data_IF_774349700685
#
_entry.id   IF_774349700685
#
_cell.length_a   1.000
_cell.length_b   1.000
_cell.length_c   1.000
_cell.angle_alpha   90.00
_cell.angle_beta   90.00
_cell.angle_gamma   90.00
#
_symmetry.space_group_name_H-M   'P 1'
#
loop_
_entity.id
_entity.type
_entity.pdbx_description
1 polymer ?
#
# COMPACT_ATOMS: atom_id res chain seq x y z
N UNK A 1 -14.60 22.09 -4.60
CA UNK A 1 -14.69 21.49 -4.05
C UNK A 1 -13.21 20.63 -3.08
N UNK A 2 -13.33 20.88 -2.14
CA UNK A 2 -11.75 20.66 -1.59
C UNK A 2 -10.95 19.24 -2.07
N UNK A 3 -9.81 19.15 -1.23
CA UNK A 3 -8.99 18.11 -2.23
C UNK A 3 -9.28 16.90 -1.01
N UNK A 4 -10.22 16.63 -0.23
CA UNK A 4 -10.37 15.71 0.68
C UNK A 4 -11.67 15.25 0.21
N UNK A 5 -12.33 16.44 -0.22
CA UNK A 5 -14.04 15.95 -1.17
C UNK A 5 -14.01 15.10 -2.18
N UNK A 6 -12.74 15.42 -2.77
CA UNK A 6 -12.67 14.91 -4.44
C UNK A 6 -11.74 13.51 -3.58
N UNK A 7 -11.06 13.71 -2.75
CA UNK A 7 -10.75 11.82 -2.54
C UNK A 7 -11.76 10.74 -1.94
N UNK A 8 -12.87 11.60 -1.19
CA UNK A 8 -13.86 10.81 -0.72
C UNK A 8 -14.82 10.52 -1.33
N UNK A 9 -15.28 11.51 -2.24
CA UNK A 9 -15.92 11.40 -3.95
C UNK A 9 -15.25 9.93 -4.83
N UNK A 10 -14.01 10.12 -4.61
CA UNK A 10 -13.42 9.03 -5.60
C UNK A 10 -13.54 7.69 -5.12
N UNK A 11 -13.27 7.80 -3.32
CA UNK A 11 -13.10 6.11 -2.67
C UNK A 11 -14.47 5.18 -3.00
N UNK A 12 -15.57 6.51 -2.90
CA UNK A 12 -17.01 6.33 -2.85
C UNK A 12 -17.63 5.34 -4.10
N UNK A 13 -17.05 6.87 -5.51
CA UNK A 13 -17.14 5.66 -7.02
C UNK A 13 -16.70 4.42 -6.97
N UNK A 14 -15.85 3.78 -5.84
CA UNK A 14 -15.17 2.65 -6.39
C UNK A 14 -15.73 1.64 -5.14
N UNK A 15 -16.87 2.10 -4.70
CA UNK A 15 -18.00 1.14 -3.68
C UNK A 15 -17.20 0.95 -2.60
N UNK A 16 -15.91 1.25 -2.20
CA UNK A 16 -15.66 1.96 -0.36
C UNK A 16 -16.51 2.69 0.15
N UNK A 17 -16.70 2.15 1.33
CA UNK A 17 -17.45 2.52 2.37
C UNK A 17 -16.47 4.09 2.86
N UNK A 18 -16.98 4.87 2.21
CA UNK A 18 -16.72 6.63 2.68
C UNK A 18 -16.81 6.76 3.85
N UNK A 19 -17.75 5.96 4.86
CA UNK A 19 -18.11 6.40 6.01
C UNK A 19 -16.59 5.87 6.82
N UNK A 20 -15.98 5.36 6.21
CA UNK A 20 -14.38 4.87 7.07
C UNK A 20 -13.78 6.31 6.86
N UNK A 21 -14.02 7.73 6.44
CA UNK A 21 -13.04 8.81 6.59
C UNK A 21 -13.69 9.46 7.19
N UNK A 22 -14.73 9.62 8.32
CA UNK A 22 -15.70 10.03 9.48
C UNK A 22 -15.05 9.22 10.41
N UNK A 23 -15.34 7.72 10.38
CA UNK A 23 -15.11 6.88 11.56
C UNK A 23 -13.77 7.13 12.33
N UNK A 24 -13.65 7.60 13.47
CA UNK A 24 -13.05 8.04 14.45
C UNK A 24 -12.08 6.62 15.29
N UNK A 25 -12.41 5.65 14.74
CA UNK A 25 -11.87 4.54 15.38
C UNK A 25 -11.42 3.51 14.51
N UNK A 26 -10.95 4.06 13.33
CA UNK A 26 -10.40 4.02 11.96
C UNK A 26 -9.08 4.36 11.61
N UNK A 27 -7.82 4.48 11.73
CA UNK A 27 -6.85 4.85 11.26
C UNK A 27 -6.87 4.96 10.25
N UNK A 28 -5.96 6.01 9.62
CA UNK A 28 -5.95 6.73 8.53
C UNK A 28 -4.63 7.27 7.83
N UNK A 29 -4.05 6.97 6.78
CA UNK A 29 -3.49 8.34 5.95
C UNK A 29 -3.82 8.59 4.64
N UNK A 30 -3.62 9.75 4.64
CA UNK A 30 -5.03 10.29 3.11
C UNK A 30 -3.97 11.73 2.76
N UNK A 31 -3.46 11.03 1.15
CA UNK A 31 -2.82 12.23 0.54
C UNK A 31 -3.57 12.60 -0.72
N UNK A 32 -3.25 13.80 -1.39
CA UNK A 32 -3.55 13.90 -2.84
C UNK A 32 -1.99 14.78 -3.24
N UNK A 33 -1.40 14.02 -4.34
CA UNK A 33 0.44 14.32 -4.84
C UNK A 33 0.85 14.40 -3.72
N UNK A 34 1.20 15.37 -3.10
CA UNK A 34 2.21 15.88 -1.93
C UNK A 34 1.59 15.71 -0.74
N UNK A 35 0.59 16.48 -1.37
CA UNK A 35 -0.26 16.59 0.04
C UNK A 35 -1.03 16.28 1.22
N UNK A 36 -0.90 16.16 2.15
CA UNK A 36 -1.21 15.35 3.77
C UNK A 36 -2.97 16.02 3.57
N UNK A 37 -4.19 15.28 3.54
CA UNK A 37 -4.92 15.74 3.74
C UNK A 37 -5.82 15.20 5.15
N UNK A 38 -4.92 14.17 6.06
CA UNK A 38 -5.56 13.57 7.09
C UNK A 38 -4.53 12.45 7.57
N UNK A 39 -4.51 12.53 8.88
CA UNK A 39 -3.85 11.63 9.68
C UNK A 39 -4.65 11.39 10.71
N UNK A 40 -5.13 9.78 11.12
CA UNK A 40 -5.62 9.30 11.83
C UNK A 40 -4.99 8.28 12.49
N UNK A 41 -4.35 8.40 13.93
CA UNK A 41 -4.00 6.91 15.28
C UNK A 41 -5.06 6.48 15.52
N UNK A 42 -4.76 5.13 15.93
CA UNK A 42 -6.12 4.39 16.96
C UNK A 42 -5.30 3.70 17.95
N UNK A 43 -5.47 3.61 19.23
CA UNK A 43 -4.79 3.04 20.35
C UNK A 43 -3.75 1.72 19.62
N UNK A 44 -2.70 2.13 19.94
CA UNK A 44 -2.11 1.11 19.81
C UNK A 44 -0.95 1.05 18.54
N UNK A 45 -1.26 2.24 17.53
CA UNK A 45 -0.63 2.29 16.15
C UNK A 45 -0.47 4.04 16.27
N UNK A 46 0.77 4.06 16.40
CA UNK A 46 1.53 5.41 15.70
C UNK A 46 1.73 5.78 14.65
N UNK A 47 1.70 6.94 14.06
CA UNK A 47 1.97 7.58 12.74
C UNK A 47 2.50 8.96 12.56
N UNK A 48 3.84 8.72 11.86
CA UNK A 48 4.37 9.94 11.96
C UNK A 48 4.42 10.00 10.72
N UNK A 49 3.44 11.70 10.01
CA UNK A 49 3.77 11.76 8.47
C UNK A 49 4.15 13.30 7.82
N UNK A 50 5.02 13.48 6.85
CA UNK A 50 5.16 14.88 6.73
C UNK A 50 5.28 15.14 5.04
N UNK A 51 4.60 16.08 4.65
CA UNK A 51 4.98 16.53 3.18
C UNK A 51 6.20 17.16 3.27
N UNK A 52 6.45 17.06 1.64
CA UNK A 52 7.43 17.84 1.26
C UNK A 52 7.03 18.34 -0.03
N UNK A 53 7.86 19.27 -0.82
CA UNK A 53 7.86 19.29 -2.38
C UNK A 53 9.10 17.79 -2.90
N UNK A 54 9.29 16.86 -1.96
CA UNK A 54 10.36 16.13 -2.61
C UNK A 54 9.16 14.66 -2.12
N UNK A 55 7.70 14.44 -1.74
CA UNK A 55 6.66 13.75 -1.39
C UNK A 55 6.55 13.60 -0.26
N UNK A 56 5.83 12.41 0.55
CA UNK A 56 5.20 12.46 1.30
C UNK A 56 5.88 11.34 2.25
N UNK A 57 6.48 11.60 3.46
CA UNK A 57 7.00 10.42 4.09
C UNK A 57 6.35 10.21 5.31
N UNK A 58 5.88 8.74 5.57
CA UNK A 58 5.21 7.85 6.91
C UNK A 58 6.09 6.73 7.37
N UNK A 59 5.55 7.20 8.66
CA UNK A 59 6.37 6.22 9.49
C UNK A 59 4.93 5.20 10.33
N UNK A 60 4.86 4.30 10.52
CA UNK A 60 3.87 3.59 10.72
C UNK A 60 4.69 2.68 11.67
N UNK A 61 3.77 2.63 13.28
CA UNK A 61 4.12 1.86 13.88
C UNK A 61 3.19 0.98 15.09
N UNK A 62 3.24 -0.28 14.76
CA UNK A 62 2.01 -1.60 15.82
C UNK A 62 2.69 -1.85 17.18
N UNK A 63 2.05 -1.24 17.91
CA UNK A 63 2.44 -1.59 19.34
C UNK A 63 2.48 -3.23 19.65
N UNK A 64 3.87 -3.83 20.15
CA UNK A 64 3.70 -5.11 20.61
C UNK A 64 2.68 -5.81 20.93
N UNK A 65 1.94 -6.96 20.99
CA UNK A 65 0.51 -7.69 20.97
C UNK A 65 -0.49 -7.38 20.78
N UNK A 66 -0.60 -6.12 20.05
CA UNK A 66 -1.62 -5.22 19.89
C UNK A 66 -2.41 -5.68 18.83
N UNK A 67 -3.41 -6.11 18.58
CA UNK A 67 -4.60 -6.16 17.48
C UNK A 67 -5.57 -5.35 17.27
N UNK A 68 -5.01 -4.31 15.54
CA UNK A 68 -5.73 -3.27 15.81
C UNK A 68 -6.63 -4.32 14.97
N UNK A 69 -8.30 -3.59 15.60
CA UNK A 69 -9.72 -4.22 15.12
C UNK A 69 -10.04 -3.94 13.14
N UNK A 70 -9.91 -2.20 13.11
CA UNK A 70 -10.25 -2.31 12.01
C UNK A 70 -9.22 -1.81 10.96
N UNK A 71 -9.21 -1.88 9.79
CA UNK A 71 -8.34 -2.07 8.33
C UNK A 71 -7.15 -0.78 9.13
N UNK A 72 -5.97 -0.22 8.58
CA UNK A 72 -5.56 0.86 8.47
C UNK A 72 -5.46 1.36 7.34
N UNK A 73 -6.09 2.55 7.07
CA UNK A 73 -6.42 2.71 5.75
C UNK A 73 -5.16 4.16 4.82
N UNK A 74 -4.87 3.45 4.19
CA UNK A 74 -3.49 4.13 3.18
C UNK A 74 -3.71 4.91 2.04
N UNK A 75 -4.50 5.68 1.94
CA UNK A 75 -5.27 6.58 1.22
C UNK A 75 -4.13 7.59 -0.20
N UNK A 76 -4.10 6.75 -1.04
CA UNK A 76 -3.01 7.99 -1.53
C UNK A 76 -3.51 8.35 -3.74
N UNK A 77 -3.39 9.86 -3.84
CA UNK A 77 -4.07 10.04 -5.15
C UNK A 77 -3.56 10.77 -5.86
N UNK A 78 -3.63 11.61 -6.96
CA UNK A 78 -3.30 12.37 -7.85
C UNK A 78 -4.48 12.33 -9.08
N UNK A 79 -5.32 13.45 -8.24
CA UNK A 79 -6.80 13.40 -9.03
C UNK A 79 -6.34 14.52 -9.79
N UNK A 80 -5.45 15.03 -10.36
CA UNK A 80 -5.10 15.83 -11.70
C UNK A 80 -4.85 14.75 -13.24
N UNK A 81 -4.66 15.71 -14.29
CA UNK A 81 -4.32 15.03 -16.02
C UNK A 81 -2.90 14.71 -15.50
N UNK A 82 -1.98 15.86 -14.60
CA UNK A 82 -0.34 15.67 -15.25
C UNK A 82 -0.15 15.73 -13.14
N UNK A 83 0.93 15.31 -13.16
CA UNK A 83 2.22 15.60 -12.25
C UNK A 83 2.53 14.28 -11.58
N UNK A 84 3.29 14.42 -10.23
CA UNK A 84 3.69 13.45 -9.92
C UNK A 84 3.42 13.33 -8.11
N UNK A 85 3.68 11.92 -7.70
CA UNK A 85 3.30 11.29 -6.09
C UNK A 85 4.81 10.59 -5.80
N UNK A 86 5.45 10.74 -4.63
CA UNK A 86 6.53 10.50 -4.55
C UNK A 86 6.28 9.94 -2.67
N UNK A 87 6.25 8.89 -2.29
CA UNK A 87 6.30 8.55 -1.35
C UNK A 87 7.43 7.38 0.02
N UNK A 88 7.70 7.88 0.67
CA UNK A 88 8.29 6.82 1.51
C UNK A 88 7.29 6.27 2.55
N UNK A 89 8.01 5.40 2.90
CA UNK A 89 7.04 4.66 3.92
C UNK A 89 7.50 3.79 4.50
N UNK A 90 7.88 3.83 5.89
CA UNK A 90 8.42 2.70 6.87
C UNK A 90 7.14 2.17 8.13
N UNK A 91 7.14 0.89 7.91
CA UNK A 91 6.26 0.29 8.67
C UNK A 91 7.11 -0.92 9.56
N UNK A 92 6.78 -0.72 10.96
CA UNK A 92 7.52 -1.45 11.89
C UNK A 92 6.16 -2.30 12.77
N UNK A 93 5.79 -3.52 13.01
CA UNK A 93 5.08 -3.97 13.43
C UNK A 93 5.61 -4.80 14.80
N UNK A 94 5.14 -4.71 15.89
CA UNK A 94 5.56 -5.04 17.17
C UNK A 94 5.39 -6.84 17.03
N UNK A 95 5.96 -7.46 17.93
CA UNK A 95 5.98 -8.62 18.18
C UNK A 95 4.56 -8.70 18.61
N UNK A 96 4.26 -10.08 18.05
CA UNK A 96 2.76 -10.63 18.09
C UNK A 96 1.70 -9.50 17.72
N UNK A 97 2.00 -8.75 17.05
CA UNK A 97 0.89 -7.60 16.92
C UNK A 97 -0.15 -8.10 15.28
N UNK A 98 -0.88 -7.75 15.12
CA UNK A 98 -2.16 -8.71 14.21
C UNK A 98 -2.65 -6.87 13.93
N UNK A 99 -2.24 -6.55 12.13
CA UNK A 99 -2.75 -5.56 11.69
C UNK A 99 -3.02 -5.85 10.10
N UNK A 100 -4.15 -5.27 9.41
CA UNK A 100 -4.36 -4.88 8.20
C UNK A 100 -4.28 -3.82 7.69
N UNK A 101 -4.12 -3.20 6.80
CA UNK A 101 -3.51 -2.54 5.51
C UNK A 101 -4.52 -2.67 4.55
N UNK A 102 -5.23 -1.32 4.62
CA UNK A 102 -5.99 -1.58 3.49
C UNK A 102 -5.59 0.02 2.33
N UNK A 103 -4.74 -0.08 1.37
CA UNK A 103 -3.68 0.99 0.57
C UNK A 103 -4.96 1.72 -0.31
N UNK A 104 -5.53 2.73 -0.62
CA UNK A 104 -6.37 2.83 -2.32
C UNK A 104 -5.46 3.66 -3.08
N UNK A 105 -4.95 3.85 -4.17
CA UNK A 105 -4.38 4.45 -5.13
C UNK A 105 -5.11 4.80 -6.61
N UNK A 106 -5.27 6.16 -6.27
CA UNK A 106 -6.42 6.72 -7.07
C UNK A 106 -5.93 7.58 -7.58
N UNK A 107 -5.71 7.18 -9.04
CA UNK A 107 -5.24 7.75 -10.53
C UNK A 107 -6.03 7.94 -11.45
N UNK A 108 -7.79 7.95 -11.65
CA UNK A 108 -8.75 8.14 -12.18
C UNK A 108 -8.90 8.93 -13.70
N UNK A 109 -7.55 10.28 -13.35
CA UNK A 109 -7.50 11.43 -14.73
C UNK A 109 -5.88 11.16 -15.13
N UNK A 110 -5.40 10.44 -14.78
CA UNK A 110 -3.99 10.47 -15.21
C UNK A 110 -3.57 10.50 -16.69
N UNK A 111 -3.41 11.28 -17.40
CA UNK A 111 -2.66 10.96 -18.39
C UNK A 111 -1.09 11.16 -18.85
N UNK A 112 -0.13 11.95 -18.07
CA UNK A 112 1.00 11.68 -18.05
C UNK A 112 1.51 12.20 -16.39
N UNK A 113 1.29 11.05 -16.26
CA UNK A 113 2.09 11.05 -14.36
C UNK A 113 2.89 10.13 -14.34
N UNK A 114 3.26 10.17 -13.04
CA UNK A 114 4.39 9.25 -11.61
C UNK A 114 4.19 9.14 -10.40
N UNK A 115 3.97 7.59 -10.08
CA UNK A 115 3.69 7.76 -8.72
C UNK A 115 4.48 6.43 -8.73
N UNK A 116 5.61 7.20 -7.51
CA UNK A 116 6.67 6.73 -7.14
C UNK A 116 6.48 6.24 -5.57
N UNK A 117 7.14 4.70 -4.90
CA UNK A 117 6.52 4.72 -3.86
C UNK A 117 7.59 3.36 -3.39
N UNK A 118 8.54 3.74 -2.47
CA UNK A 118 9.48 3.19 -1.51
C UNK A 118 9.49 2.97 -0.26
N UNK A 119 9.06 1.18 0.02
CA UNK A 119 8.66 1.04 1.39
C UNK A 119 9.48 0.09 2.05
N UNK A 120 9.90 0.28 3.49
CA UNK A 120 9.69 -0.46 4.17
C UNK A 120 9.20 -1.46 5.29
N UNK A 121 9.37 -2.69 5.67
CA UNK A 121 8.46 -3.07 6.83
C UNK A 121 9.03 -4.15 7.32
N UNK A 122 9.12 -4.33 8.83
CA UNK A 122 9.23 -5.51 9.61
C UNK A 122 8.47 -5.79 10.30
N UNK A 123 8.46 -7.27 10.77
CA UNK A 123 7.28 -7.58 11.54
C UNK A 123 8.04 -8.60 12.18
N UNK A 124 8.05 -7.96 13.32
CA UNK A 124 8.68 -8.66 14.54
C UNK A 124 8.11 -10.45 14.93
N UNK A 125 8.98 -11.03 15.86
CA UNK A 125 8.48 -12.42 15.66
C UNK A 125 6.95 -12.45 16.51
N UNK A 126 6.53 -13.66 15.46
CA UNK A 126 4.91 -14.00 15.60
C UNK A 126 4.20 -12.74 15.31
N UNK A 127 4.07 -11.64 14.44
CA UNK A 127 3.67 -10.55 14.13
C UNK A 127 2.46 -11.16 12.71
N UNK A 128 1.59 -10.82 12.56
CA UNK A 128 0.61 -11.01 11.49
C UNK A 128 0.35 -9.60 10.73
N UNK A 129 0.59 -9.62 9.64
CA UNK A 129 -0.15 -8.68 8.45
C UNK A 129 -0.22 -8.84 7.35
N UNK A 130 -1.33 -8.57 6.77
CA UNK A 130 -2.76 -8.59 5.81
C UNK A 130 -2.33 -6.85 5.06
N UNK A 131 -1.93 -6.94 3.90
CA UNK A 131 -2.01 -5.91 3.27
C UNK A 131 -2.92 -5.87 1.96
N UNK A 132 -3.71 -4.97 1.49
CA UNK A 132 -4.18 -5.08 0.39
C UNK A 132 -4.17 -3.49 -0.50
N UNK A 133 -3.88 -3.65 -1.05
CA UNK A 133 -3.37 -2.69 -2.25
C UNK A 133 -4.44 -2.32 -3.83
N UNK A 134 -5.38 -1.43 -3.83
CA UNK A 134 -6.02 -1.51 -4.72
C UNK A 134 -5.51 -0.21 -5.62
N UNK A 135 -5.23 -0.62 -6.90
CA UNK A 135 -4.98 0.95 -7.95
C UNK A 135 -6.34 1.01 -8.71
N UNK A 136 -6.89 2.37 -8.93
CA UNK A 136 -7.99 2.29 -9.78
C UNK A 136 -7.50 3.94 -10.78
N UNK A 137 -6.92 2.87 -11.88
CA UNK A 137 -6.83 4.26 -12.72
C UNK A 137 -7.59 4.73 -13.58
N UNK A 138 -7.53 5.46 -14.83
CA UNK A 138 -8.12 6.30 -15.78
C UNK A 138 -8.36 5.37 -17.16
N UNK A 139 -8.65 5.85 -18.32
CA UNK A 139 -8.47 5.20 -19.30
C UNK A 139 -7.37 5.78 -20.54
N UNK A 140 -6.55 6.58 -19.42
CA UNK A 140 -5.41 7.45 -20.53
C UNK A 140 -4.53 6.55 -20.72
N UNK A 141 -3.79 5.70 -19.57
CA UNK A 141 -2.96 4.90 -19.41
C UNK A 141 -1.39 6.15 -19.73
N UNK A 142 -0.78 6.81 -19.32
CA UNK A 142 0.10 7.60 -19.40
C UNK A 142 0.46 7.63 -17.98
N UNK A 143 0.24 6.66 -17.05
CA UNK A 143 1.16 6.68 -15.79
C UNK A 143 2.30 5.71 -16.06
N UNK A 144 3.01 6.07 -14.79
CA UNK A 144 4.23 5.37 -14.51
C UNK A 144 3.76 5.01 -12.93
N UNK A 145 3.83 3.95 -12.68
CA UNK A 145 3.40 3.43 -11.38
C UNK A 145 4.72 2.62 -11.07
N UNK A 146 5.71 2.68 -9.66
CA UNK A 146 6.88 2.36 -9.58
C UNK A 146 7.15 1.76 -8.27
N UNK A 147 6.29 1.30 -7.54
CA UNK A 147 6.26 0.47 -6.47
C UNK A 147 7.54 -0.42 -5.99
N UNK A 148 8.59 0.30 -5.05
CA UNK A 148 10.01 -0.72 -4.70
C UNK A 148 9.50 -1.21 -3.34
N UNK A 149 9.20 -2.27 -2.68
CA UNK A 149 9.66 -2.91 -1.00
C UNK A 149 10.06 -3.87 -0.30
N UNK A 150 10.30 -3.36 0.41
CA UNK A 150 11.55 -4.25 1.10
C UNK A 150 10.88 -4.37 2.70
N UNK A 151 10.57 -6.09 2.75
CA UNK A 151 9.61 -6.52 3.93
C UNK A 151 10.67 -7.92 4.41
N UNK A 152 10.50 -7.96 5.76
CA UNK A 152 11.56 -8.35 6.80
C UNK A 152 10.07 -9.77 7.75
N UNK A 153 10.18 -10.47 7.52
CA UNK A 153 9.33 -11.57 8.13
C UNK A 153 10.13 -11.86 9.03
N UNK A 154 9.75 -11.73 10.34
CA UNK A 154 10.48 -12.61 11.59
C UNK A 154 10.34 -13.50 11.86
N UNK A 155 10.63 -14.45 12.95
CA UNK A 155 10.11 -16.04 13.21
C UNK A 155 8.52 -16.01 13.24
N UNK A 156 8.42 -17.18 13.31
CA UNK A 156 6.73 -17.28 12.84
C UNK A 156 5.74 -16.33 12.85
N UNK A 157 6.61 -15.24 12.16
CA UNK A 157 5.27 -14.16 11.66
C UNK A 157 4.89 -14.39 10.45
N UNK A 158 3.81 -13.95 9.81
CA UNK A 158 2.97 -14.29 8.74
C UNK A 158 2.91 -12.73 7.82
N UNK A 159 2.92 -12.80 6.78
CA UNK A 159 2.82 -12.08 5.77
C UNK A 159 2.10 -12.02 4.85
N UNK A 160 1.20 -11.28 4.14
CA UNK A 160 0.24 -11.53 3.06
C UNK A 160 -0.33 -10.17 2.42
N UNK A 161 0.05 -10.31 1.17
CA UNK A 161 -0.04 -9.05 0.21
C UNK A 161 -0.89 -9.75 -0.64
N UNK A 162 -1.76 -8.52 -1.22
CA UNK A 162 -2.52 -8.44 -2.44
C UNK A 162 -2.60 -7.09 -3.08
N UNK A 163 -1.73 -7.21 -4.34
CA UNK A 163 -1.44 -5.65 -4.94
C UNK A 163 -2.91 -6.53 -6.15
N UNK A 164 -3.72 -5.39 -6.51
CA UNK A 164 -4.53 -5.27 -7.58
C UNK A 164 -4.80 -3.85 -8.62
N UNK A 165 -4.29 -4.05 -9.89
CA UNK A 165 -4.85 -3.03 -10.68
C UNK A 165 -5.13 -3.62 -11.68
N UNK A 166 -6.46 -3.65 -11.74
CA UNK A 166 -7.36 -4.45 -12.70
C UNK A 166 -8.82 -3.38 -13.17
N UNK A 167 -8.50 -1.98 -12.96
CA UNK A 167 -9.91 -0.98 -13.41
C UNK A 167 -8.36 0.37 -14.36
N UNK A 168 -9.24 0.32 -15.11
CA UNK A 168 -8.39 1.05 -16.16
C UNK A 168 -7.25 1.01 -16.72
N UNK A 169 -6.59 1.76 -17.74
CA UNK A 169 -5.49 1.38 -18.27
C UNK A 169 -4.37 1.59 -17.48
N UNK A 170 -3.76 0.13 -17.13
CA UNK A 170 -2.30 0.33 -16.60
C UNK A 170 -0.94 1.13 -16.73
N UNK A 171 -1.10 1.29 -17.88
CA UNK A 171 0.03 2.54 -18.14
C UNK A 171 0.85 1.63 -18.17
N UNK A 172 2.27 2.33 -17.34
CA UNK A 172 3.50 1.25 -17.37
C UNK A 172 3.74 1.20 -15.66
N UNK A 173 3.84 -0.19 -15.03
CA UNK A 173 3.80 -0.96 -14.01
C UNK A 173 5.20 -1.44 -14.31
N UNK A 174 6.05 -1.18 -12.75
CA UNK A 174 7.39 -1.76 -12.68
C UNK A 174 6.76 -2.22 -10.70
N UNK A 175 6.31 -3.24 -10.67
CA UNK A 175 6.29 -3.88 -9.19
C UNK A 175 7.72 -4.38 -8.56
N UNK A 176 8.60 -4.09 -7.88
CA UNK A 176 9.69 -4.39 -7.43
C UNK A 176 9.65 -4.78 -5.73
N UNK A 177 8.97 -5.89 -5.09
CA UNK A 177 8.64 -6.47 -4.29
C UNK A 177 9.64 -7.56 -3.81
N UNK A 178 10.40 -7.29 -2.66
CA UNK A 178 11.35 -8.40 -1.99
C UNK A 178 10.75 -8.68 -0.38
N UNK A 179 10.49 -9.87 -0.25
CA UNK A 179 10.18 -10.54 1.30
C UNK A 179 11.51 -11.10 1.38
N UNK A 180 12.38 -10.93 2.73
CA UNK A 180 12.87 -11.97 3.52
C UNK A 180 11.96 -12.30 4.96
N UNK A 181 12.19 -14.25 4.98
CA UNK A 181 11.59 -14.87 5.70
C UNK A 181 12.17 -15.41 7.01
N UNK A 182 12.57 -15.56 8.11
CA UNK A 182 12.89 -16.06 8.87
C UNK A 182 11.64 -17.69 9.46
N UNK A 183 13.17 -18.38 10.88
CA UNK A 183 12.52 -19.17 10.97
C UNK A 183 10.95 -19.11 11.24
N UNK A 184 10.37 -20.56 10.22
CA UNK A 184 8.78 -20.75 10.44
C UNK A 184 7.65 -19.90 10.08
N UNK A 185 8.73 -18.79 9.27
CA UNK A 185 8.00 -17.46 9.31
C UNK A 185 7.04 -17.78 7.73
N UNK A 186 5.80 -16.84 7.14
CA UNK A 186 5.47 -17.11 6.28
C UNK A 186 5.07 -15.81 5.21
N UNK A 187 5.50 -16.04 3.98
CA UNK A 187 5.12 -14.72 3.27
C UNK A 187 4.09 -15.54 1.82
N UNK A 188 2.76 -14.84 1.57
CA UNK A 188 2.26 -14.86 0.67
C UNK A 188 2.31 -13.05 -0.56
N UNK A 189 2.29 -13.43 -1.08
CA UNK A 189 2.19 -12.43 -2.04
C UNK A 189 1.38 -12.74 -3.72
N UNK A 190 0.34 -11.73 -3.78
CA UNK A 190 -0.38 -11.96 -4.94
C UNK A 190 -0.61 -10.69 -5.60
N UNK A 191 -0.41 -10.67 -6.55
CA UNK A 191 -0.26 -9.94 -7.84
C UNK A 191 -1.27 -10.31 -8.99
N UNK A 192 -2.76 -8.94 -8.91
CA UNK A 192 -3.72 -9.20 -10.50
C UNK A 192 -3.34 -8.01 -10.89
N UNK A 193 -3.16 -8.02 -12.13
CA UNK A 193 -3.00 -7.19 -13.01
C UNK A 193 -3.65 -7.23 -14.43
N UNK A 194 -4.53 -6.41 -14.46
CA UNK A 194 -5.20 -6.51 -16.13
C UNK A 194 -4.77 -5.36 -17.21
N UNK A 195 -3.77 -6.09 -17.86
CA UNK A 195 -2.83 -5.04 -18.65
C UNK A 195 -3.90 -5.15 -20.30
N UNK A 196 -3.80 -3.85 -20.85
CA UNK A 196 -4.29 -3.96 -22.61
C UNK A 196 -3.84 -2.91 -22.98
N UNK A 197 -3.87 -2.45 -24.67
CA UNK A 197 -3.69 -1.59 -25.51
C UNK A 197 -2.21 -1.59 -25.16
N UNK A 198 -1.68 -0.34 -24.99
CA UNK A 198 -0.36 0.05 -25.17
C UNK A 198 0.68 -0.01 -23.37
N UNK A 199 -0.30 -1.08 -22.89
CA UNK A 199 0.15 -0.91 -21.47
C UNK A 199 1.81 -1.77 -21.39
N UNK A 200 2.54 -1.84 -20.28
CA UNK A 200 3.61 -2.59 -20.43
C UNK A 200 3.85 -2.79 -18.64
N UNK A 201 3.86 -3.99 -18.40
CA UNK A 201 3.68 -4.83 -17.15
C UNK A 201 4.73 -5.41 -16.72
N UNK A 202 5.77 -5.02 -15.81
CA UNK A 202 7.16 -5.82 -15.27
C UNK A 202 6.64 -5.98 -13.92
N UNK A 203 6.65 -7.33 -12.99
CA UNK A 203 6.56 -7.54 -11.67
C UNK A 203 7.70 -8.36 -11.70
N UNK A 204 8.41 -7.93 -10.58
CA UNK A 204 10.01 -8.39 -10.05
C UNK A 204 9.09 -8.90 -8.20
N UNK A 205 8.69 -9.90 -8.47
CA UNK A 205 8.65 -10.88 -6.79
C UNK A 205 9.42 -11.71 -6.47
N UNK A 206 9.86 -11.29 -5.02
CA UNK A 206 11.14 -12.28 -4.87
C UNK A 206 11.37 -12.44 -3.19
N UNK A 207 10.94 -13.96 -2.44
CA UNK A 207 10.66 -14.38 -1.43
C UNK A 207 11.56 -15.44 -1.33
N UNK A 208 12.59 -14.60 -0.33
CA UNK A 208 13.97 -15.02 0.73
C UNK A 208 13.76 -16.06 1.47
N UNK A 209 13.61 -17.32 1.55
CA UNK A 209 13.60 -18.48 2.93
C UNK A 209 14.76 -18.93 3.85
N UNK A 210 14.97 -17.81 4.41
CA UNK A 210 16.24 -17.92 5.11
C UNK A 210 16.49 -18.46 6.49
N UNK A 211 15.03 -18.68 6.70
CA UNK A 211 14.70 -19.28 8.21
C UNK A 211 14.16 -20.87 8.16
N UNK A 212 14.98 -21.93 9.42
CA UNK A 212 14.43 -23.42 8.65
C UNK A 212 12.82 -23.23 8.94
N UNK A 213 12.04 -24.13 8.10
CA UNK A 213 10.27 -23.78 7.92
C UNK A 213 10.08 -22.84 7.34
N UNK A 214 10.44 -22.03 6.96
CA UNK A 214 9.87 -20.55 6.32
C UNK A 214 9.29 -21.21 5.05
N UNK A 215 8.16 -20.16 4.67
CA UNK A 215 7.59 -20.83 3.42
C UNK A 215 6.93 -19.45 2.76
N UNK A 216 6.68 -19.71 1.24
CA UNK A 216 6.43 -18.56 0.27
C UNK A 216 5.43 -19.09 -0.45
N UNK A 217 4.43 -18.39 -1.04
CA UNK A 217 4.08 -18.19 -1.91
C UNK A 217 4.22 -16.87 -2.72
N UNK A 218 4.21 -16.90 -3.76
CA UNK A 218 3.93 -15.82 -5.53
C UNK A 218 3.29 -16.24 -5.91
N UNK A 219 2.18 -15.91 -6.00
CA UNK A 219 1.33 -16.16 -7.26
C UNK A 219 0.37 -14.47 -8.30
N UNK A 220 1.06 -14.50 -9.27
CA UNK A 220 0.78 -13.23 -10.08
C UNK A 220 -0.21 -13.74 -11.46
N UNK A 221 -0.96 -13.16 -11.63
CA UNK A 221 -2.15 -12.97 -12.60
C UNK A 221 -1.84 -11.69 -13.64
N UNK A 222 -1.54 -11.92 -14.36
CA UNK A 222 -1.38 -10.50 -15.41
C UNK A 222 -2.16 -10.97 -17.11
#
# INVERSE_FOLDING_TARGET
MGEWEQMASALASLGEDASVLSDQETALVMAEGHHLLGLREVPGLHIQARESEEGVQARIEVAEGVRIQRPVHLCFGLLRRYGGQRILLDVQVGKGAEVTFMAHCLFMFAEMAEHRMEASMVLEEGARVSYHEGHYHGPFGGIEVLPKARIRVGKGARFENTFSLTSGRVGKLVLDVQVEVEEKGVAELISKVFGHGADTVMIREKAILSGKGARGLVKSRV
#
